data_IF_077945487448
#
_entry.id   IF_077945487448
#
_cell.length_a   1.000
_cell.length_b   1.000
_cell.length_c   1.000
_cell.angle_alpha   90.00
_cell.angle_beta   90.00
_cell.angle_gamma   90.00
#
_symmetry.space_group_name_H-M   'P 1'
#
loop_
_entity.id
_entity.type
_entity.pdbx_description
1 polymer ?
#
# COMPACT_ATOMS: atom_id res chain seq x y z
N UNK A 1 -18.43 17.44 0.35
CA UNK A 1 -17.02 16.79 -0.27
C UNK A 1 -16.97 15.73 0.63
N UNK A 2 -16.13 14.60 -0.73
CA UNK A 2 -15.51 13.31 -0.43
C UNK A 2 -14.32 13.52 -0.55
N UNK A 3 -14.10 12.70 0.64
CA UNK A 3 -12.20 13.17 0.35
C UNK A 3 -11.56 11.73 0.31
N UNK A 4 -10.32 11.47 -0.03
CA UNK A 4 -9.43 10.56 -0.19
C UNK A 4 -8.60 10.15 0.93
N UNK A 5 -8.61 11.44 1.88
CA UNK A 5 -7.69 11.07 3.00
C UNK A 5 -8.16 10.47 4.08
N UNK A 6 -7.46 9.03 4.18
CA UNK A 6 -8.23 8.32 5.46
C UNK A 6 -7.21 8.00 6.70
N UNK A 7 -6.34 9.06 6.55
CA UNK A 7 -5.17 8.74 8.15
C UNK A 7 -6.24 9.34 9.12
N UNK A 8 -5.76 8.77 10.43
CA UNK A 8 -6.37 9.30 11.31
C UNK A 8 -4.82 9.28 12.76
N UNK A 9 -3.76 9.27 12.12
CA UNK A 9 -2.60 8.87 12.71
C UNK A 9 -2.01 10.10 12.31
N UNK A 10 -0.58 10.64 13.02
CA UNK A 10 0.51 11.52 12.33
C UNK A 10 1.67 10.86 12.70
N UNK A 11 2.40 11.42 12.62
CA UNK A 11 4.23 11.32 13.24
C UNK A 11 4.39 11.28 14.89
N UNK A 12 3.22 12.30 14.71
CA UNK A 12 3.42 13.08 16.54
C UNK A 12 2.95 11.67 17.64
N UNK A 13 2.02 10.71 16.88
CA UNK A 13 1.73 9.87 17.87
C UNK A 13 2.24 8.80 18.14
N UNK A 14 3.65 8.83 17.50
CA UNK A 14 4.61 7.89 16.97
C UNK A 14 5.08 7.93 18.80
N UNK A 15 5.06 6.78 19.22
CA UNK A 15 5.85 6.61 20.82
C UNK A 15 6.39 4.84 21.01
N UNK A 16 7.82 5.19 21.76
CA UNK A 16 7.88 3.91 22.30
C UNK A 16 7.00 2.83 22.86
N UNK A 17 6.92 1.82 22.10
CA UNK A 17 5.55 0.63 23.15
C UNK A 17 6.67 -0.33 23.70
N UNK A 18 7.01 -0.64 24.74
CA UNK A 18 7.12 -2.01 25.80
C UNK A 18 6.24 -2.65 25.73
N UNK A 19 7.02 -3.58 25.15
CA UNK A 19 5.71 -5.32 24.71
C UNK A 19 5.44 -5.43 26.72
N UNK A 20 6.19 -5.39 27.58
CA UNK A 20 5.15 -6.13 28.87
C UNK A 20 4.18 -5.26 29.49
N UNK A 21 4.71 -3.59 29.70
CA UNK A 21 3.57 -2.75 29.74
C UNK A 21 2.23 -2.99 28.50
N UNK A 22 2.62 -3.00 27.37
CA UNK A 22 1.65 -3.34 26.63
C UNK A 22 0.54 -4.29 26.74
N UNK A 23 1.58 -5.27 27.00
CA UNK A 23 0.82 -6.82 27.57
C UNK A 23 -0.22 -6.84 28.90
N UNK A 24 0.26 -6.17 29.19
CA UNK A 24 -0.13 -6.70 31.26
C UNK A 24 -1.32 -4.75 30.98
N UNK A 25 -0.93 -3.71 30.84
CA UNK A 25 -1.95 -2.59 30.89
C UNK A 25 -2.86 -2.14 29.63
N UNK A 26 -2.36 -2.24 28.33
CA UNK A 26 -3.11 -1.86 27.51
C UNK A 26 -4.28 -2.97 26.25
N UNK A 27 -3.20 -3.92 26.37
CA UNK A 27 -4.64 -4.94 25.62
C UNK A 27 -5.35 -5.64 25.81
N UNK A 28 -5.04 -5.82 27.49
CA UNK A 28 -6.69 -6.34 28.18
C UNK A 28 -7.67 -5.03 27.69
N UNK A 29 -7.41 -3.29 27.74
CA UNK A 29 -8.53 -2.79 27.82
C UNK A 29 -8.77 -2.68 26.13
N UNK A 30 -7.79 -3.05 25.42
CA UNK A 30 -8.32 -3.19 23.61
C UNK A 30 -9.23 -4.13 23.40
N UNK A 31 -8.75 -5.26 24.06
CA UNK A 31 -9.82 -6.65 24.17
C UNK A 31 -10.92 -6.71 24.12
N UNK A 32 -11.06 -5.74 26.25
CA UNK A 32 -12.50 -5.48 26.27
C UNK A 32 -13.74 -4.83 25.18
N UNK A 33 -12.70 -3.57 25.10
CA UNK A 33 -13.58 -2.43 23.93
C UNK A 33 -13.68 -3.36 22.44
N UNK A 34 -12.47 -4.25 21.68
CA UNK A 34 -12.72 -4.20 20.12
C UNK A 34 -12.63 -6.06 20.16
N UNK A 35 -12.17 -6.85 21.51
CA UNK A 35 -12.23 -8.00 21.26
C UNK A 35 -13.29 -8.95 20.30
N UNK A 36 -14.32 -8.30 20.45
CA UNK A 36 -15.31 -9.33 19.67
C UNK A 36 -15.41 -9.34 17.78
N UNK A 37 -14.70 -7.77 17.83
CA UNK A 37 -14.30 -7.17 16.37
C UNK A 37 -13.72 -7.73 15.48
N UNK A 38 -12.47 -8.10 16.63
CA UNK A 38 -11.05 -8.89 16.22
C UNK A 38 -10.97 -10.04 16.09
N UNK A 39 -12.40 -11.36 17.11
CA UNK A 39 -12.65 -12.53 16.70
C UNK A 39 -13.13 -12.84 15.29
N UNK A 40 -14.41 -12.13 14.82
CA UNK A 40 -14.62 -12.44 13.82
C UNK A 40 -13.90 -11.98 12.71
N UNK A 41 -12.98 -11.28 12.51
CA UNK A 41 -12.31 -11.26 11.66
C UNK A 41 -10.86 -12.28 11.58
N UNK A 42 -11.07 -12.82 12.87
CA UNK A 42 -10.26 -13.95 13.42
C UNK A 42 -10.93 -15.25 12.79
N UNK A 43 -11.89 -15.47 12.97
CA UNK A 43 -12.57 -16.24 12.49
C UNK A 43 -12.54 -16.42 10.30
N UNK A 44 -12.95 -15.19 10.40
CA UNK A 44 -13.16 -15.25 8.79
C UNK A 44 -11.79 -15.61 8.29
N UNK A 45 -10.51 -15.03 8.47
CA UNK A 45 -9.21 -15.31 8.04
C UNK A 45 -8.69 -16.42 8.36
N UNK A 46 -9.71 -17.20 9.28
CA UNK A 46 -8.73 -18.47 9.96
C UNK A 46 -7.56 -18.54 10.39
N UNK A 47 -7.71 -17.47 11.49
CA UNK A 47 -6.56 -17.35 12.34
C UNK A 47 -5.98 -18.69 13.25
N UNK A 48 -5.38 -18.91 13.68
CA UNK A 48 -4.49 -19.82 14.57
C UNK A 48 -3.88 -19.14 15.58
N UNK A 49 -3.58 -19.56 16.64
CA UNK A 49 -2.93 -19.16 17.66
C UNK A 49 -1.42 -18.28 17.35
N UNK A 50 -1.16 -16.97 17.25
CA UNK A 50 -0.05 -16.06 16.96
C UNK A 50 1.02 -16.07 18.35
N UNK A 51 1.90 -16.41 18.47
CA UNK A 51 3.17 -15.91 19.18
C UNK A 51 3.65 -15.21 19.04
N UNK A 52 4.49 -14.39 20.01
CA UNK A 52 4.79 -13.34 19.78
C UNK A 52 6.66 -13.57 20.90
N UNK A 53 7.32 -13.66 20.56
CA UNK A 53 8.86 -13.97 21.14
C UNK A 53 9.54 -12.73 21.03
N UNK A 54 9.09 -11.35 22.12
CA UNK A 54 9.88 -10.33 21.90
C UNK A 54 10.95 -10.37 23.35
N UNK A 55 12.18 -10.20 23.00
CA UNK A 55 13.47 -10.44 24.34
C UNK A 55 12.99 -11.45 25.19
N UNK A 56 12.49 -10.81 26.47
CA UNK A 56 11.71 -11.07 27.48
C UNK A 56 10.37 -11.57 27.78
N UNK A 57 9.74 -11.26 26.82
CA UNK A 57 8.13 -11.26 26.73
C UNK A 57 7.81 -12.15 25.71
N UNK A 58 7.37 -13.27 25.98
CA UNK A 58 6.81 -14.25 25.54
C UNK A 58 5.20 -14.44 25.84
N UNK A 59 4.19 -14.10 24.76
CA UNK A 59 2.98 -14.39 24.95
C UNK A 59 2.73 -14.99 23.77
N UNK A 60 1.12 -15.14 23.20
CA UNK A 60 0.16 -15.88 22.36
C UNK A 60 -1.15 -15.63 22.22
N UNK A 61 -1.36 -14.83 21.74
CA UNK A 61 -2.82 -14.29 21.16
C UNK A 61 -3.74 -15.35 20.24
N UNK A 62 -4.87 -16.00 20.92
CA UNK A 62 -5.66 -17.09 20.46
C UNK A 62 -7.05 -16.55 20.21
N UNK A 63 -7.64 -16.79 19.38
CA UNK A 63 -9.17 -16.31 18.89
C UNK A 63 -9.73 -17.97 19.48
N UNK A 64 -10.82 -17.48 20.61
CA UNK A 64 -11.77 -17.97 21.65
C UNK A 64 -12.69 -17.57 22.13
N UNK A 65 -14.12 -18.07 21.83
CA UNK A 65 -15.42 -17.93 22.61
C UNK A 65 -15.59 -16.54 22.09
N UNK A 66 -15.70 -15.59 20.70
CA UNK A 66 -15.84 -14.38 20.78
C UNK A 66 -15.06 -13.31 20.83
N UNK A 67 -13.80 -14.13 21.23
CA UNK A 67 -12.91 -12.56 21.70
C UNK A 67 -11.51 -13.11 21.16
N UNK A 68 -10.01 -12.41 21.31
CA UNK A 68 -8.72 -12.71 21.38
C UNK A 68 -8.28 -12.76 22.86
N UNK A 69 -7.83 -14.10 23.30
CA UNK A 69 -7.66 -14.68 24.71
C UNK A 69 -5.60 -14.35 24.66
N UNK A 70 -5.36 -13.46 25.16
CA UNK A 70 -3.35 -13.34 25.30
C UNK A 70 -3.13 -14.51 26.51
N UNK A 71 -2.45 -15.43 26.51
CA UNK A 71 -1.79 -16.14 27.66
C UNK A 71 -0.24 -16.13 27.29
N UNK A 72 0.45 -15.73 28.55
CA UNK A 72 2.11 -16.16 28.52
C UNK A 72 2.32 -17.43 27.67
N UNK A 73 3.83 -17.13 26.89
CA UNK A 73 3.89 -18.06 26.45
C UNK A 73 3.94 -18.61 25.05
N UNK A 74 4.37 -19.77 24.18
CA UNK A 74 4.47 -19.31 22.87
C UNK A 74 4.24 -21.21 22.82
N UNK A 75 3.66 -22.09 23.74
CA UNK A 75 3.73 -23.57 23.32
C UNK A 75 2.50 -23.65 22.93
N UNK A 76 1.24 -23.10 22.45
CA UNK A 76 -0.27 -23.12 22.17
C UNK A 76 0.12 -22.26 20.63
N UNK A 77 1.26 -21.81 20.33
CA UNK A 77 1.36 -20.94 19.21
C UNK A 77 1.31 -21.92 17.75
N UNK A 78 0.67 -21.71 16.66
CA UNK A 78 1.23 -21.75 15.70
C UNK A 78 1.72 -21.30 14.24
N UNK A 79 2.54 -20.44 15.11
CA UNK A 79 3.29 -19.49 14.15
C UNK A 79 3.99 -18.54 15.27
N UNK A 80 5.14 -18.43 15.60
CA UNK A 80 6.04 -17.88 16.97
C UNK A 80 6.72 -16.85 15.56
N UNK A 81 6.87 -15.46 16.23
CA UNK A 81 7.27 -14.42 15.14
C UNK A 81 8.30 -14.00 16.38
N UNK A 82 9.55 -13.79 16.52
CA UNK A 82 10.39 -13.60 16.93
C UNK A 82 10.72 -11.75 16.33
N UNK A 83 10.81 -10.80 17.15
CA UNK A 83 10.48 -9.54 17.19
C UNK A 83 11.66 -8.49 18.05
N UNK A 84 12.64 -7.97 17.57
CA UNK A 84 13.26 -7.09 18.72
C UNK A 84 11.67 -5.91 19.39
N UNK A 85 12.39 -5.22 20.59
CA UNK A 85 11.01 -4.17 20.80
C UNK A 85 10.76 -2.95 20.06
N UNK A 86 11.36 -2.87 18.97
CA UNK A 86 10.99 -1.61 18.09
C UNK A 86 10.88 -2.37 16.77
N UNK A 87 10.44 -3.12 16.65
CA UNK A 87 9.55 -4.53 15.44
C UNK A 87 8.32 -4.01 15.93
N UNK A 88 8.38 -4.83 17.60
CA UNK A 88 7.04 -4.99 18.22
C UNK A 88 6.24 -3.51 18.28
N UNK A 89 6.93 -2.64 18.52
CA UNK A 89 6.60 -0.82 18.56
C UNK A 89 5.55 -0.67 17.04
N UNK A 90 6.54 -0.91 16.52
CA UNK A 90 6.32 -0.97 15.12
C UNK A 90 5.17 -1.35 14.81
N UNK A 91 5.00 -2.65 14.84
CA UNK A 91 4.11 -3.57 14.27
C UNK A 91 2.60 -3.14 15.08
N UNK A 92 2.50 -2.85 16.21
CA UNK A 92 1.76 -2.30 16.73
C UNK A 92 1.08 -1.01 16.61
N UNK A 93 1.81 -0.09 16.44
CA UNK A 93 1.26 1.15 15.41
C UNK A 93 0.81 0.95 14.79
N UNK A 94 1.43 0.25 13.16
CA UNK A 94 1.28 0.38 11.92
C UNK A 94 2.46 1.01 11.62
N UNK A 95 3.44 1.13 11.83
CA UNK A 95 4.70 1.51 11.30
C UNK A 95 5.24 0.87 10.12
N UNK A 96 5.05 -0.67 10.67
CA UNK A 96 5.39 -1.70 9.70
C UNK A 96 4.25 -3.23 9.70
N UNK A 97 4.72 -3.48 8.29
CA UNK A 97 3.38 -4.47 8.32
C UNK A 97 4.31 -5.75 8.18
N UNK A 98 3.62 -7.02 9.00
CA UNK A 98 4.24 -8.23 8.58
C UNK A 98 4.66 -8.41 7.21
N UNK A 99 4.40 -8.13 6.05
CA UNK A 99 5.17 -7.96 5.47
C UNK A 99 6.53 -7.17 4.63
N UNK A 100 6.32 -6.09 5.42
CA UNK A 100 7.87 -5.15 5.49
C UNK A 100 8.17 -5.96 6.55
N UNK A 101 8.40 -6.51 7.64
CA UNK A 101 8.88 -7.51 8.38
C UNK A 101 9.85 -8.37 7.50
N UNK A 102 9.02 -8.81 6.99
CA UNK A 102 9.64 -9.89 5.75
C UNK A 102 10.45 -9.43 4.56
N UNK A 103 10.08 -8.16 4.08
CA UNK A 103 10.55 -7.79 3.08
C UNK A 103 12.10 -7.46 3.37
N UNK A 104 12.08 -6.42 4.42
CA UNK A 104 13.48 -6.00 5.68
C UNK A 104 14.22 -7.21 6.09
N UNK A 105 13.97 -8.66 5.86
CA UNK A 105 14.97 -9.76 6.28
C UNK A 105 14.65 -9.26 8.20
N UNK A 106 13.54 -8.98 8.37
CA UNK A 106 13.70 -8.83 10.36
C UNK A 106 13.22 -10.06 10.69
N UNK A 107 12.32 -10.37 10.22
CA UNK A 107 11.65 -11.87 9.97
C UNK A 107 12.29 -13.06 9.34
N UNK A 108 12.44 -14.36 9.69
CA UNK A 108 12.84 -15.13 8.47
C UNK A 108 12.07 -16.40 8.93
N UNK A 109 10.84 -16.22 8.31
CA UNK A 109 9.61 -17.32 8.39
C UNK A 109 9.29 -18.03 7.51
N UNK A 110 9.58 -19.29 7.59
CA UNK A 110 8.78 -20.52 6.68
C UNK A 110 7.69 -19.42 5.45
N UNK A 111 7.55 -19.90 4.25
CA UNK A 111 6.46 -19.22 3.74
C UNK A 111 5.06 -19.57 4.38
N UNK A 112 5.03 -20.90 4.64
CA UNK A 112 3.56 -20.99 5.17
C UNK A 112 2.91 -20.42 6.46
N UNK A 113 4.38 -20.10 7.41
CA UNK A 113 4.35 -19.10 8.52
C UNK A 113 4.26 -17.75 8.57
N UNK A 114 4.87 -17.43 7.23
CA UNK A 114 4.47 -15.71 7.11
C UNK A 114 3.07 -15.60 6.30
N UNK A 115 2.77 -16.43 5.52
CA UNK A 115 1.20 -16.28 5.76
C UNK A 115 0.02 -16.27 6.78
N UNK A 116 0.53 -17.28 7.78
CA UNK A 116 -0.11 -16.98 9.01
C UNK A 116 -0.42 -16.08 10.06
N UNK A 117 1.32 -15.65 9.80
CA UNK A 117 1.34 -14.30 10.25
C UNK A 117 0.48 -13.52 9.68
N UNK A 118 0.82 -12.94 8.27
CA UNK A 118 0.24 -12.05 7.49
C UNK A 118 -1.47 -11.94 7.44
N UNK A 119 -1.81 -13.23 8.23
CA UNK A 119 -3.56 -13.14 8.30
C UNK A 119 -3.94 -12.38 9.46
N UNK A 120 -3.06 -12.27 10.55
CA UNK A 120 -3.14 -11.42 11.77
C UNK A 120 -2.82 -10.07 11.54
N UNK A 121 -2.60 -9.59 10.50
CA UNK A 121 -2.45 -8.15 10.39
C UNK A 121 -3.69 -7.19 10.24
N UNK A 122 -4.48 -7.72 9.40
CA UNK A 122 -5.89 -6.77 9.66
C UNK A 122 -6.77 -7.10 11.19
N UNK A 123 -6.25 -8.33 11.81
CA UNK A 123 -6.74 -8.38 12.97
C UNK A 123 -6.32 -7.82 14.15
N UNK A 124 -5.18 -7.66 14.30
CA UNK A 124 -4.22 -6.72 15.23
C UNK A 124 -4.67 -5.52 14.64
N UNK A 125 -5.33 -4.62 13.60
CA UNK A 125 -5.80 -3.52 13.21
C UNK A 125 -7.46 -3.34 13.85
N UNK A 126 -8.24 -4.96 13.98
CA UNK A 126 -9.09 -4.74 14.88
C UNK A 126 -8.84 -4.18 15.93
N UNK A 127 -7.66 -4.94 16.73
CA UNK A 127 -7.71 -5.09 18.37
C UNK A 127 -7.34 -3.49 18.50
N UNK A 128 -6.18 -3.12 17.69
CA UNK A 128 -5.65 -2.11 18.14
C UNK A 128 -6.32 -0.62 17.49
N UNK A 129 -7.03 -0.55 16.25
CA UNK A 129 -7.49 0.61 16.18
C UNK A 129 -9.09 0.52 16.11
N UNK A 130 -9.41 -0.74 16.27
CA UNK A 130 -11.28 -1.18 16.39
C UNK A 130 -11.64 -1.38 14.66
N UNK A 131 -10.39 -1.18 13.89
CA UNK A 131 -11.04 -1.28 12.34
C UNK A 131 -11.17 -2.51 11.84
N UNK A 132 -12.49 -3.09 11.50
CA UNK A 132 -12.80 -3.92 11.00
C UNK A 132 -11.86 -4.84 9.81
N UNK A 133 -11.87 -6.20 10.05
CA UNK A 133 -11.60 -7.21 8.72
C UNK A 133 -12.83 -7.13 8.03
N UNK A 134 -12.29 -6.56 6.52
CA UNK A 134 -12.97 -6.42 5.46
C UNK A 134 -13.44 -7.85 4.91
N UNK A 135 -14.68 -8.21 4.67
CA UNK A 135 -15.72 -8.91 4.51
C UNK A 135 -16.53 -8.41 2.80
N UNK A 136 -16.66 -9.56 2.06
CA UNK A 136 -17.18 -9.19 0.55
C UNK A 136 -18.64 -9.19 1.10
N UNK A 137 -19.12 -7.66 0.51
CA UNK A 137 -20.20 -7.42 0.64
C UNK A 137 -20.36 -5.74 1.89
N UNK A 138 -19.04 -5.84 2.12
CA UNK A 138 -19.41 -4.49 3.49
C UNK A 138 -19.14 -3.07 2.64
N UNK A 139 -18.73 -2.90 1.43
CA UNK A 139 -18.53 -1.76 0.68
C UNK A 139 -19.60 -1.44 -0.52
N UNK A 140 -20.32 -0.98 -0.18
CA UNK A 140 -21.43 -0.24 -1.40
C UNK A 140 -20.68 0.95 -2.22
N UNK A 141 -20.91 0.65 -3.27
CA UNK A 141 -20.73 1.92 -4.42
C UNK A 141 -21.67 3.14 -4.98
N UNK A 142 -21.48 4.22 -4.20
CA UNK A 142 -23.00 4.99 -4.05
C UNK A 142 -22.55 6.49 -5.53
N UNK A 143 -23.48 6.31 -6.53
CA UNK A 143 -23.89 7.98 -7.33
C UNK A 143 -23.71 8.77 -6.41
N UNK A 144 -24.10 10.02 -6.89
CA UNK A 144 -24.52 11.35 -5.85
C UNK A 144 -26.08 11.42 -5.43
N UNK A 145 -26.32 11.00 -6.80
CA UNK A 145 -28.14 10.56 -6.45
C UNK A 145 -28.82 9.37 -5.78
N UNK A 146 -27.56 8.59 -5.12
CA UNK A 146 -28.09 7.83 -4.31
C UNK A 146 -28.31 6.17 -5.32
N UNK A 147 -27.78 6.24 -6.95
CA UNK A 147 -27.97 4.99 -7.59
C UNK A 147 -26.73 4.56 -7.38
N UNK A 148 -26.61 2.67 -7.94
CA UNK A 148 -25.48 2.02 -7.77
C UNK A 148 -24.07 2.97 -8.57
N UNK A 149 -23.12 2.88 -7.78
CA UNK A 149 -22.12 3.71 -9.21
C UNK A 149 -21.64 2.92 -10.19
N UNK A 150 -21.57 3.28 -11.12
CA UNK A 150 -20.80 2.65 -12.94
C UNK A 150 -19.49 2.84 -12.58
N UNK A 151 -18.71 1.77 -12.08
CA UNK A 151 -17.39 1.67 -12.11
C UNK A 151 -16.91 1.47 -13.05
N UNK A 152 -17.68 1.29 -14.58
CA UNK A 152 -16.56 1.10 -16.05
C UNK A 152 -16.89 2.64 -16.23
N UNK A 153 -16.98 3.70 -15.75
CA UNK A 153 -17.06 4.84 -16.28
C UNK A 153 -15.39 5.39 -16.73
N UNK A 154 -15.70 6.44 -17.61
CA UNK A 154 -14.14 7.13 -17.80
C UNK A 154 -14.57 8.06 -17.76
N UNK A 155 -13.79 9.22 -17.64
CA UNK A 155 -13.80 10.88 -17.71
C UNK A 155 -12.98 11.23 -18.50
N UNK A 156 -13.08 12.59 -19.34
CA UNK A 156 -12.48 13.26 -20.36
C UNK A 156 -12.44 14.96 -19.78
N UNK A 157 -11.06 15.59 -19.95
CA UNK A 157 -10.72 16.67 -19.49
C UNK A 157 -12.17 17.87 -19.52
N UNK A 158 -13.20 17.32 -20.29
CA UNK A 158 -14.53 18.39 -20.22
C UNK A 158 -15.30 18.05 -18.99
N UNK A 159 -15.31 16.81 -18.29
CA UNK A 159 -16.02 16.12 -17.27
C UNK A 159 -15.64 17.58 -16.27
N UNK A 160 -17.14 17.38 -15.11
CA UNK A 160 -16.69 18.20 -14.20
C UNK A 160 -16.08 17.56 -12.99
N UNK A 161 -15.37 18.77 -12.12
CA UNK A 161 -14.38 18.38 -11.06
C UNK A 161 -15.19 17.64 -10.09
N UNK A 162 -16.54 17.97 -9.67
CA UNK A 162 -17.04 17.51 -8.51
C UNK A 162 -17.53 16.04 -8.85
N UNK A 163 -18.04 15.33 -10.23
CA UNK A 163 -18.19 14.04 -10.40
C UNK A 163 -17.13 13.60 -10.32
N UNK A 164 -16.14 13.85 -11.33
CA UNK A 164 -14.38 13.07 -10.78
C UNK A 164 -14.22 12.68 -9.20
N UNK A 165 -14.28 13.76 -8.35
CA UNK A 165 -14.10 14.11 -7.27
C UNK A 165 -14.32 12.69 -6.19
N UNK A 166 -16.01 13.27 -6.93
CA UNK A 166 -16.93 11.85 -5.75
C UNK A 166 -16.69 10.56 -6.24
N UNK A 167 -16.73 10.21 -7.50
CA UNK A 167 -16.20 9.05 -7.71
C UNK A 167 -15.24 8.57 -7.92
N UNK A 168 -14.09 9.35 -7.73
CA UNK A 168 -13.01 8.67 -7.01
C UNK A 168 -12.61 8.33 -5.30
N UNK A 169 -13.75 9.46 -4.45
CA UNK A 169 -13.99 8.95 -3.39
C UNK A 169 -14.63 7.94 -2.83
N UNK A 170 -15.52 7.53 -3.70
CA UNK A 170 -16.45 6.11 -3.41
C UNK A 170 -15.81 4.88 -4.26
N UNK A 171 -14.70 4.78 -5.26
CA UNK A 171 -14.48 3.82 -5.97
C UNK A 171 -13.02 3.57 -5.46
N UNK A 172 -12.35 4.43 -5.24
CA UNK A 172 -10.76 5.13 -4.69
C UNK A 172 -10.17 4.06 -5.93
N UNK A 173 -10.71 4.77 -7.44
CA UNK A 173 -9.65 4.96 -8.48
C UNK A 173 -10.45 5.82 -9.28
N UNK A 174 -10.00 5.79 -10.29
CA UNK A 174 -10.47 6.72 -11.64
C UNK A 174 -9.94 6.45 -12.65
N UNK A 175 -10.42 6.53 -13.63
CA UNK A 175 -10.20 6.32 -15.38
C UNK A 175 -10.36 7.58 -15.73
N UNK A 176 -9.06 8.18 -16.33
CA UNK A 176 -9.06 9.14 -17.01
C UNK A 176 -8.64 9.38 -18.47
N UNK A 177 -9.64 9.72 -19.67
CA UNK A 177 -9.07 9.14 -21.41
C UNK A 177 -9.17 10.18 -21.70
N UNK A 178 -8.09 10.78 -22.88
CA UNK A 178 -7.91 11.23 -23.83
C UNK A 178 -7.08 12.65 -22.87
N UNK A 179 -6.67 12.14 -21.62
CA UNK A 179 -6.15 13.35 -20.83
C UNK A 179 -5.44 13.92 -21.23
N UNK A 180 -4.48 13.48 -21.71
CA UNK A 180 -3.35 14.14 -22.89
C UNK A 180 -3.22 14.19 -23.91
N UNK A 181 -2.67 14.50 -25.17
CA UNK A 181 -2.68 14.52 -26.57
C UNK A 181 -1.81 13.01 -27.03
N UNK A 182 -2.35 12.08 -27.86
CA UNK A 182 -1.50 10.74 -28.17
C UNK A 182 0.07 11.29 -28.58
N UNK A 183 0.39 12.40 -29.02
CA UNK A 183 1.48 12.91 -29.67
C UNK A 183 2.83 12.87 -28.48
N UNK A 184 2.18 13.78 -27.28
CA UNK A 184 2.91 13.55 -26.42
C UNK A 184 3.17 12.24 -25.53
N UNK A 185 2.27 11.24 -25.90
CA UNK A 185 2.41 9.88 -25.31
C UNK A 185 3.45 9.41 -26.05
N UNK A 186 3.23 8.98 -27.24
CA UNK A 186 4.23 9.05 -28.18
C UNK A 186 5.70 9.30 -28.08
N UNK A 187 6.19 10.76 -27.79
CA UNK A 187 7.54 10.96 -27.69
C UNK A 187 8.06 10.69 -26.07
N UNK A 188 7.29 10.80 -25.00
CA UNK A 188 7.42 10.43 -23.94
C UNK A 188 7.65 8.75 -23.88
N UNK A 189 7.10 7.77 -25.06
CA UNK A 189 7.45 5.97 -25.28
C UNK A 189 8.53 6.34 -25.76
N UNK A 190 9.02 7.12 -26.50
CA UNK A 190 10.16 6.86 -27.56
C UNK A 190 11.79 7.60 -26.47
N UNK A 191 11.24 8.14 -25.72
CA UNK A 191 12.38 8.72 -24.57
C UNK A 191 12.65 7.74 -23.50
N UNK A 192 11.48 6.71 -23.55
CA UNK A 192 11.86 5.15 -22.57
C UNK A 192 12.57 4.42 -23.09
N UNK A 193 12.69 4.56 -24.56
CA UNK A 193 13.17 3.72 -25.66
C UNK A 193 14.65 4.09 -25.89
N UNK A 194 15.04 5.23 -26.05
CA UNK A 194 16.31 5.87 -25.46
C UNK A 194 16.99 5.95 -24.13
N UNK A 195 16.33 6.22 -22.84
CA UNK A 195 17.01 6.17 -22.05
C UNK A 195 17.03 4.58 -21.34
N UNK A 196 16.38 3.87 -21.68
CA UNK A 196 16.51 2.76 -20.76
C UNK A 196 18.09 1.73 -21.03
N UNK A 197 18.74 2.66 -21.85
CA UNK A 197 20.16 2.08 -21.76
C UNK A 197 21.14 2.69 -21.21
N UNK A 198 20.49 3.59 -20.49
CA UNK A 198 21.71 4.47 -19.33
C UNK A 198 21.17 3.78 -18.14
N UNK A 199 20.58 3.27 -17.63
CA UNK A 199 20.76 2.48 -16.31
C UNK A 199 21.43 1.04 -16.38
N UNK A 200 21.35 0.50 -15.07
CA UNK A 200 22.53 -0.60 -15.08
C UNK A 200 21.71 -1.30 -14.08
N UNK A 201 21.57 -2.65 -13.87
CA UNK A 201 21.26 -3.42 -12.78
C UNK A 201 22.44 -3.08 -11.35
N UNK A 202 21.79 -2.98 -10.20
CA UNK A 202 22.20 -2.96 -9.16
C UNK A 202 22.60 -1.22 -9.08
N UNK A 203 22.37 -0.36 -10.33
CA UNK A 203 22.41 1.28 -10.30
C UNK A 203 21.34 2.05 -8.55
N UNK A 204 20.83 1.49 -8.17
CA UNK A 204 19.53 1.79 -7.07
C UNK A 204 18.98 2.90 -7.61
N UNK A 205 18.87 2.69 -8.83
CA UNK A 205 17.72 3.30 -9.53
C UNK A 205 17.02 3.14 -10.35
N UNK A 206 17.01 1.45 -10.59
CA UNK A 206 15.97 0.66 -12.03
C UNK A 206 16.16 -0.60 -11.28
N UNK A 207 14.52 -1.09 -11.62
CA UNK A 207 14.76 -1.96 -11.43
C UNK A 207 14.83 -3.25 -12.95
N UNK A 208 14.97 -4.82 -12.97
CA UNK A 208 15.39 -5.26 -13.87
C UNK A 208 14.85 -6.91 -13.36
N UNK A 209 14.24 -7.30 -14.79
CA UNK A 209 13.80 -8.81 -14.54
C UNK A 209 14.03 -9.73 -15.63
N UNK A 210 14.22 -10.82 -15.35
CA UNK A 210 14.22 -11.64 -16.59
C UNK A 210 13.62 -12.82 -17.16
N UNK A 211 13.85 -12.64 -18.46
CA UNK A 211 12.53 -13.48 -19.38
C UNK A 211 12.75 -14.93 -19.24
N UNK A 212 11.94 -15.86 -20.18
CA UNK A 212 11.98 -17.25 -20.31
C UNK A 212 13.00 -17.36 -21.15
N UNK A 213 13.53 -16.15 -21.88
CA UNK A 213 14.22 -16.51 -22.97
C UNK A 213 15.65 -16.37 -22.47
N UNK A 214 15.81 -16.14 -20.89
CA UNK A 214 17.16 -15.78 -20.49
C UNK A 214 17.63 -14.23 -20.33
N UNK A 215 16.72 -13.01 -21.36
CA UNK A 215 17.16 -11.76 -21.39
C UNK A 215 17.03 -10.97 -19.88
N UNK A 216 17.82 -10.44 -19.78
CA UNK A 216 17.36 -9.39 -18.58
C UNK A 216 16.91 -8.10 -18.94
N UNK A 217 15.62 -7.81 -18.89
CA UNK A 217 15.19 -6.52 -19.15
C UNK A 217 14.85 -5.13 -17.82
N UNK A 218 15.04 -4.23 -18.45
CA UNK A 218 14.60 -3.33 -17.53
C UNK A 218 13.66 -2.90 -17.31
N UNK A 219 12.52 -2.73 -16.45
CA UNK A 219 11.62 -2.90 -15.88
C UNK A 219 10.94 -1.98 -15.28
N UNK A 220 12.02 -0.88 -14.80
CA UNK A 220 11.38 0.98 -14.30
C UNK A 220 12.63 1.50 -13.78
N UNK A 221 12.52 2.10 -14.57
CA UNK A 221 13.70 3.68 -14.55
C UNK A 221 13.06 4.47 -13.57
N UNK A 222 13.86 5.24 -12.71
CA UNK A 222 13.56 5.96 -11.73
C UNK A 222 13.80 7.37 -11.83
N UNK A 223 13.59 8.72 -11.53
CA UNK A 223 14.09 9.74 -11.92
C UNK A 223 13.57 10.34 -13.29
N UNK A 224 12.58 9.76 -14.08
CA UNK A 224 12.70 9.59 -15.43
C UNK A 224 12.47 10.89 -16.00
N UNK A 225 12.26 12.05 -14.91
CA UNK A 225 12.07 13.55 -15.72
C UNK A 225 13.34 14.18 -16.18
N UNK A 226 14.35 13.40 -15.24
CA UNK A 226 15.51 13.46 -15.99
C UNK A 226 16.38 13.46 -17.30
N UNK A 227 15.25 12.46 -18.14
CA UNK A 227 15.58 11.83 -19.21
C UNK A 227 15.00 12.05 -20.62
N UNK A 228 13.66 12.80 -19.89
CA UNK A 228 12.83 13.32 -20.92
C UNK A 228 11.94 15.24 -20.77
N UNK A 229 12.18 15.94 -21.68
CA UNK A 229 11.84 17.46 -22.13
C UNK A 229 9.92 17.56 -21.59
N UNK A 230 9.62 16.09 -22.43
CA UNK A 230 8.10 16.00 -22.57
C UNK A 230 7.40 15.50 -21.19
N UNK A 231 8.39 15.03 -20.44
CA UNK A 231 7.89 14.36 -19.14
C UNK A 231 7.94 15.49 -18.30
N UNK A 232 9.15 16.50 -18.01
CA UNK A 232 9.32 17.67 -17.97
C UNK A 232 8.01 18.89 -17.55
N UNK A 233 7.58 19.03 -18.82
CA UNK A 233 6.27 19.71 -19.67
C UNK A 233 5.63 18.89 -18.83
N UNK A 234 5.21 17.87 -18.77
CA UNK A 234 3.80 17.38 -18.37
C UNK A 234 3.49 17.60 -16.97
N UNK A 235 4.79 17.04 -16.21
CA UNK A 235 4.86 16.94 -14.72
C UNK A 235 4.32 18.88 -14.07
N UNK A 236 5.01 20.16 -14.93
CA UNK A 236 4.43 21.72 -14.70
C UNK A 236 2.83 21.93 -15.27
N UNK A 237 2.38 20.96 -16.25
CA UNK A 237 1.24 20.86 -16.76
C UNK A 237 -0.26 21.43 -16.41
N UNK A 238 -0.91 21.99 -16.43
CA UNK A 238 -2.30 22.49 -15.86
C UNK A 238 -3.13 21.17 -15.56
N UNK A 239 -3.38 20.53 -16.40
CA UNK A 239 -3.90 19.43 -16.31
C UNK A 239 -3.57 18.16 -15.40
N UNK A 240 -1.96 18.01 -15.11
CA UNK A 240 -1.44 17.15 -13.83
C UNK A 240 -1.73 17.95 -12.29
N UNK A 241 -1.82 19.12 -12.61
CA UNK A 241 -1.51 20.11 -11.61
C UNK A 241 -3.63 19.85 -10.81
N UNK A 242 -4.41 19.88 -12.14
CA UNK A 242 -5.81 19.46 -12.00
C UNK A 242 -6.00 18.18 -10.99
N UNK A 243 -5.50 17.04 -11.86
CA UNK A 243 -5.63 15.73 -11.02
C UNK A 243 -5.03 15.80 -9.87
N UNK A 244 -3.88 16.63 -9.23
CA UNK A 244 -4.19 16.47 -7.65
C UNK A 244 -4.83 17.19 -6.56
N UNK A 245 -5.33 18.28 -7.66
CA UNK A 245 -6.56 18.93 -7.08
C UNK A 245 -8.14 18.07 -7.06
N UNK A 246 -7.80 17.14 -7.77
CA UNK A 246 -9.72 16.77 -8.07
C UNK A 246 -10.18 16.36 -6.33
N UNK A 247 -9.06 15.64 -5.28
CA UNK A 247 -9.88 15.24 -3.89
C UNK A 247 -10.60 16.32 -2.90
N UNK A 248 -9.63 17.35 -3.57
CA UNK A 248 -9.46 18.42 -2.42
C UNK A 248 -8.93 18.49 -1.02
N UNK A 249 -8.10 17.35 -1.15
CA UNK A 249 -7.51 17.53 0.29
C UNK A 249 -5.99 18.05 0.48
N UNK A 250 -5.75 18.51 -0.51
CA UNK A 250 -4.79 20.07 -0.35
C UNK A 250 -3.51 18.70 -0.94
N UNK A 251 -3.68 18.15 -1.75
CA UNK A 251 -2.21 16.99 -2.90
C UNK A 251 -1.70 17.83 -3.84
N UNK A 252 -0.24 18.08 -3.17
CA UNK A 252 0.22 18.70 -4.21
C UNK A 252 1.11 17.68 -5.67
N UNK A 253 1.71 17.75 -6.68
CA UNK A 253 2.64 17.36 -7.28
C UNK A 253 3.79 16.98 -6.70
N UNK A 254 4.62 16.34 -6.46
CA UNK A 254 5.85 15.75 -6.11
C UNK A 254 6.85 16.28 -6.45
N UNK A 255 7.09 16.65 -7.96
CA UNK A 255 8.12 17.30 -8.67
C UNK A 255 7.91 19.03 -8.08
N UNK A 256 9.15 19.52 -7.84
CA UNK A 256 9.74 20.72 -7.56
C UNK A 256 10.45 21.48 -8.22
N UNK A 257 10.35 20.57 -9.58
CA UNK A 257 11.65 21.06 -10.63
C UNK A 257 12.98 20.93 -10.61
N UNK A 258 13.38 20.24 -9.28
CA UNK A 258 14.53 19.26 -8.79
C UNK A 258 14.74 18.29 -9.70
N UNK A 259 16.08 17.87 -9.86
CA UNK A 259 16.62 16.78 -10.72
C UNK A 259 16.89 15.34 -9.44
N UNK A 260 16.91 15.95 -8.28
CA UNK A 260 17.45 15.27 -6.69
C UNK A 260 15.98 14.60 -6.88
N UNK A 261 14.86 14.67 -6.87
CA UNK A 261 13.06 14.06 -6.63
C UNK A 261 12.54 13.02 -6.89
N UNK A 262 12.96 11.75 -6.85
CA UNK A 262 12.25 11.08 -7.65
C UNK A 262 10.99 10.90 -8.06
N UNK A 263 10.40 12.34 -9.43
CA UNK A 263 9.03 12.49 -9.47
C UNK A 263 7.97 11.86 -10.00
N UNK A 264 8.82 10.94 -10.97
CA UNK A 264 8.34 9.87 -11.94
C UNK A 264 8.83 8.87 -12.30
N UNK A 265 8.80 7.66 -12.59
CA UNK A 265 9.25 6.50 -12.52
C UNK A 265 8.40 6.24 -14.04
N UNK A 266 9.16 5.64 -14.95
CA UNK A 266 8.90 4.57 -16.86
C UNK A 266 8.77 3.46 -16.22
N UNK A 267 7.70 2.51 -16.08
CA UNK A 267 7.50 1.34 -16.12
C UNK A 267 7.62 0.52 -17.59
N UNK A 268 8.43 -0.52 -17.86
CA UNK A 268 8.18 -1.13 -18.83
C UNK A 268 8.00 -2.86 -18.71
N UNK A 269 6.58 -3.04 -19.49
CA UNK A 269 6.03 -5.00 -19.21
C UNK A 269 6.80 -5.67 -20.09
N UNK A 270 7.76 -6.15 -20.36
CA UNK A 270 8.11 -6.97 -21.12
C UNK A 270 7.25 -8.19 -20.92
N UNK A 271 7.24 -9.28 -22.23
CA UNK A 271 6.44 -10.24 -21.74
C UNK A 271 7.30 -11.14 -20.87
N UNK A 272 6.73 -12.66 -20.76
CA UNK A 272 7.32 -14.08 -20.61
C UNK A 272 8.43 -13.21 -19.60
N UNK A 273 8.18 -12.35 -18.16
CA UNK A 273 8.96 -12.41 -17.20
C UNK A 273 9.09 -13.77 -15.74
N UNK A 274 10.27 -14.44 -15.93
CA UNK A 274 10.25 -15.42 -14.97
C UNK A 274 10.97 -14.99 -13.37
N UNK A 275 11.44 -14.16 -13.54
CA UNK A 275 12.10 -13.44 -12.26
C UNK A 275 12.18 -11.98 -11.98
N UNK A 276 11.97 -11.19 -10.99
CA UNK A 276 11.86 -10.26 -10.85
C UNK A 276 11.08 -9.20 -11.09
N UNK A 277 11.13 -8.16 -10.78
CA UNK A 277 9.41 -7.40 -10.01
C UNK A 277 9.03 -6.73 -11.59
N UNK A 278 8.63 -7.34 -12.03
CA UNK A 278 7.51 -7.10 -13.15
C UNK A 278 6.07 -6.86 -13.12
N UNK A 279 5.70 -7.89 -12.77
CA UNK A 279 4.24 -8.47 -11.62
C UNK A 279 4.07 -8.71 -10.52
N UNK A 280 3.43 -7.47 -10.24
CA UNK A 280 3.27 -7.52 -8.55
C UNK A 280 1.78 -8.30 -8.44
N UNK A 281 1.63 -9.00 -7.35
CA UNK A 281 0.51 -9.30 -7.30
C UNK A 281 -0.82 -8.67 -6.81
N UNK A 282 -1.80 -9.05 -6.49
CA UNK A 282 -2.55 -8.06 -5.47
C UNK A 282 -2.15 -7.37 -4.54
N UNK A 283 -1.97 -6.05 -4.59
CA UNK A 283 -1.20 -5.61 -3.22
C UNK A 283 -1.66 -3.76 -3.06
N UNK A 284 -1.50 -2.97 -2.21
CA UNK A 284 -1.95 -1.42 -1.89
C UNK A 284 -0.60 -0.84 -1.83
N UNK A 285 -0.30 -0.29 -2.20
CA UNK A 285 0.96 1.16 -2.11
C UNK A 285 1.34 0.98 -0.79
N UNK A 286 0.26 1.58 0.26
CA UNK A 286 0.87 1.66 1.88
C UNK A 286 0.77 0.16 2.02
N UNK A 287 0.77 -1.16 1.38
CA UNK A 287 1.17 -2.37 2.14
C UNK A 287 2.06 -3.00 2.40
N UNK A 288 3.18 -2.09 2.63
CA UNK A 288 4.52 -2.70 3.88
C UNK A 288 4.28 -1.46 5.00
N UNK A 289 3.14 -0.62 5.37
CA UNK A 289 2.94 0.11 6.35
C UNK A 289 2.77 1.63 6.73
N UNK A 290 2.82 2.28 7.60
CA UNK A 290 2.22 3.43 7.99
C UNK A 290 0.65 3.87 7.20
N UNK A 291 -0.43 2.59 7.02
CA UNK A 291 -1.96 3.03 6.30
C UNK A 291 -1.93 3.95 7.18
N UNK A 292 -2.16 3.90 8.37
CA UNK A 292 -2.99 5.17 9.67
C UNK A 292 -2.13 6.43 9.40
N UNK A 293 -0.63 6.98 8.69
CA UNK A 293 -0.46 7.85 8.59
C UNK A 293 -0.10 8.60 7.00
N UNK A 294 -0.15 7.68 5.92
CA UNK A 294 0.42 8.28 4.65
C UNK A 294 -1.12 7.58 3.56
N UNK A 295 -1.79 7.02 4.58
CA UNK A 295 -3.05 6.67 3.07
C UNK A 295 -3.68 8.03 2.89
N UNK A 296 -3.43 8.88 2.33
CA UNK A 296 -3.73 9.96 1.33
C UNK A 296 -3.13 10.21 0.23
N UNK A 297 -2.04 9.12 -0.13
CA UNK A 297 -1.24 9.38 -1.41
C UNK A 297 -2.15 8.96 -2.72
N UNK A 298 -1.80 10.08 -3.66
CA UNK A 298 -2.73 9.29 -4.91
C UNK A 298 -1.35 9.15 -6.20
N UNK A 299 -1.44 7.82 -6.74
CA UNK A 299 -0.25 6.98 -7.74
C UNK A 299 -0.80 7.68 -8.96
N UNK A 300 -0.62 8.38 -9.91
CA UNK A 300 -1.10 8.67 -11.26
C UNK A 300 -0.40 7.74 -11.98
N UNK A 301 -1.45 6.83 -12.93
CA UNK A 301 -0.44 5.85 -13.89
C UNK A 301 -1.05 6.32 -15.17
N UNK A 302 0.49 6.73 -16.06
CA UNK A 302 0.00 7.15 -17.40
C UNK A 302 0.12 6.21 -18.66
N UNK A 303 -0.80 5.46 -19.44
CA UNK A 303 -0.49 4.89 -20.39
C UNK A 303 0.41 5.39 -21.61
N UNK A 304 1.29 5.23 -22.04
CA UNK A 304 2.69 5.61 -23.22
C UNK A 304 1.95 4.99 -24.68
N UNK A 305 1.79 3.78 -24.03
CA UNK A 305 1.64 2.67 -25.75
C UNK A 305 0.06 2.27 -25.32
N UNK A 306 -0.82 2.15 -26.19
CA UNK A 306 -1.84 1.37 -26.75
C UNK A 306 -1.60 0.36 -25.87
N UNK A 307 -2.86 -0.11 -25.06
CA UNK A 307 -2.60 -1.39 -24.84
C UNK A 307 -4.15 -2.60 -25.48
#
# INVERSE_FOLDING_TARGET
MASVDVRYRSDADVVEIDPAAWLDDQLPALLDAHGGLASDGAAWLGCRPLGFDVEEERFTLTPVNGTIRANRGVEDAAVVVPLDRLSFSDLIQDISTPQALATAKVIDLPVTEHFRFLKWWPVLRAIVDGRPVHTPGDIDFVDRDGSPLDLGRSFTPDDDDEAMAWFLAQAGFLHLSGWWPTELMHEISTDIDRSVGDYRRGDGRSWWARTDTGDDRCVRLQYFQTKSVAVRDLLADDLHRRISALPGDGHQPRWDGSDDVNAIEALVKPLGVVEGISDLPWHKDCSLGRHSYDCSGITTGISVTGA
#
